data_IF_455613368780
#
_entry.id   IF_455613368780
#
_cell.length_a   1.000
_cell.length_b   1.000
_cell.length_c   1.000
_cell.angle_alpha   90.00
_cell.angle_beta   90.00
_cell.angle_gamma   90.00
#
_symmetry.space_group_name_H-M   'P 1'
#
loop_
_entity.id
_entity.type
_entity.pdbx_description
1 polymer ?
#
# COMPACT_ATOMS: atom_id res chain seq x y z
N UNK A 1 33.47 39.21 -41.75
CA UNK A 1 33.37 38.30 -40.39
C UNK A 1 32.18 38.61 -40.18
N UNK A 2 31.72 37.94 -40.03
CA UNK A 2 29.79 37.78 -39.09
C UNK A 2 29.75 36.32 -38.63
N UNK A 3 29.91 36.24 -37.44
CA UNK A 3 30.12 34.95 -36.63
C UNK A 3 28.34 34.36 -36.50
N UNK A 4 28.02 33.82 -36.98
CA UNK A 4 26.51 33.26 -36.96
C UNK A 4 26.84 31.97 -36.41
N UNK A 5 26.74 32.08 -34.42
CA UNK A 5 25.89 31.10 -33.53
C UNK A 5 24.73 30.63 -33.51
N UNK A 6 24.87 29.20 -34.32
CA UNK A 6 24.22 28.25 -34.20
C UNK A 6 24.02 27.74 -33.15
N UNK A 7 23.35 28.34 -31.85
CA UNK A 7 22.69 27.56 -31.34
C UNK A 7 21.89 26.59 -30.96
N UNK A 8 22.61 25.09 -31.60
CA UNK A 8 22.21 23.94 -31.76
C UNK A 8 21.53 23.69 -30.21
N UNK A 9 20.34 24.04 -30.18
CA UNK A 9 19.14 23.39 -29.28
C UNK A 9 19.32 22.15 -29.53
N UNK A 10 20.70 20.64 -29.43
CA UNK A 10 20.12 19.49 -29.19
C UNK A 10 18.60 18.93 -27.96
N UNK A 11 17.60 18.71 -28.70
CA UNK A 11 16.50 18.02 -27.88
C UNK A 11 17.30 16.74 -27.64
N UNK A 12 17.34 17.05 -26.28
CA UNK A 12 17.35 15.53 -25.61
C UNK A 12 16.34 14.21 -25.92
N UNK A 13 16.16 13.13 -26.69
CA UNK A 13 15.07 12.66 -26.83
C UNK A 13 14.39 12.08 -25.70
N UNK A 14 13.14 13.12 -25.51
CA UNK A 14 12.18 12.27 -24.36
C UNK A 14 12.39 10.85 -24.27
N UNK A 15 12.63 10.15 -22.90
CA UNK A 15 12.78 8.61 -22.79
C UNK A 15 10.86 8.81 -22.47
N UNK A 16 10.54 7.92 -23.44
CA UNK A 16 9.03 7.46 -23.28
C UNK A 16 8.75 6.99 -21.74
N UNK A 17 7.83 6.89 -20.87
CA UNK A 17 7.65 6.23 -19.64
C UNK A 17 6.78 5.78 -19.64
N UNK A 18 6.28 4.07 -19.90
CA UNK A 18 5.37 3.50 -19.87
C UNK A 18 4.01 4.42 -18.75
N UNK A 19 2.86 3.99 -19.35
CA UNK A 19 1.72 4.25 -18.69
C UNK A 19 1.51 4.04 -17.15
N UNK A 20 2.01 2.53 -17.33
CA UNK A 20 1.73 1.38 -16.27
C UNK A 20 2.48 2.26 -14.97
N UNK A 21 3.44 2.89 -15.32
CA UNK A 21 4.59 3.47 -14.03
C UNK A 21 3.59 5.01 -13.85
N UNK A 22 3.91 5.87 -14.89
CA UNK A 22 2.66 7.22 -14.19
C UNK A 22 1.68 7.46 -15.73
N UNK A 23 0.76 7.70 -15.43
CA UNK A 23 -0.44 8.05 -16.46
C UNK A 23 -0.03 9.39 -16.89
N UNK A 24 -0.24 9.61 -18.05
CA UNK A 24 -0.27 10.72 -19.03
C UNK A 24 -1.43 11.72 -18.43
N UNK A 25 -3.00 11.36 -18.18
CA UNK A 25 -3.96 12.04 -18.02
C UNK A 25 -4.11 11.34 -16.49
N UNK A 26 -5.31 12.42 -15.55
CA UNK A 26 -5.69 12.45 -14.28
C UNK A 26 -6.89 11.00 -14.46
N UNK A 27 -7.41 10.21 -13.44
CA UNK A 27 -8.29 9.36 -13.71
C UNK A 27 -9.21 10.08 -13.87
N UNK A 28 -9.99 11.15 -13.48
CA UNK A 28 -11.28 12.06 -13.74
C UNK A 28 -11.00 11.79 -15.28
N UNK A 29 -10.07 12.74 -15.77
CA UNK A 29 -10.22 12.34 -17.11
C UNK A 29 -10.25 11.47 -18.27
N UNK A 30 -9.21 10.39 -17.23
CA UNK A 30 -9.72 8.71 -18.21
C UNK A 30 -11.01 7.92 -17.91
N UNK A 31 -11.70 8.25 -16.56
CA UNK A 31 -12.97 8.14 -16.48
C UNK A 31 -13.92 8.38 -17.61
N UNK A 32 -13.68 9.11 -18.57
CA UNK A 32 -14.61 9.82 -19.85
C UNK A 32 -14.57 8.08 -20.95
N UNK A 33 -13.76 6.91 -20.43
CA UNK A 33 -13.72 6.18 -21.85
C UNK A 33 -15.01 5.30 -20.93
N UNK A 34 -14.47 5.19 -19.97
CA UNK A 34 -15.23 3.95 -19.12
C UNK A 34 -16.77 4.77 -18.95
N UNK A 35 -17.14 5.70 -18.88
CA UNK A 35 -18.36 6.63 -18.79
C UNK A 35 -19.24 6.35 -20.75
N UNK A 36 -18.25 7.03 -21.60
CA UNK A 36 -18.53 6.88 -23.12
C UNK A 36 -19.38 4.91 -23.49
N UNK A 37 -18.24 4.16 -22.30
CA UNK A 37 -18.84 2.61 -22.98
C UNK A 37 -19.93 2.43 -22.41
N UNK A 38 -20.32 3.03 -20.69
CA UNK A 38 -21.71 2.71 -20.58
C UNK A 38 -22.72 3.49 -21.08
N UNK A 39 -22.42 4.81 -21.83
CA UNK A 39 -23.69 5.61 -22.21
C UNK A 39 -23.84 5.23 -23.50
N UNK A 40 -22.73 5.08 -24.31
CA UNK A 40 -22.90 4.46 -25.77
C UNK A 40 -23.01 3.49 -26.27
N UNK A 41 -22.18 2.65 -25.58
CA UNK A 41 -22.04 0.62 -26.35
C UNK A 41 -22.54 -0.43 -24.55
N UNK A 42 -23.54 0.34 -24.21
CA UNK A 42 -24.51 -1.37 -23.86
C UNK A 42 -23.47 -1.88 -22.29
N UNK A 43 -22.58 -0.84 -21.95
CA UNK A 43 -21.63 -1.10 -20.82
C UNK A 43 -20.44 -2.26 -20.94
N UNK A 44 -20.45 -2.59 -22.16
CA UNK A 44 -19.71 -4.31 -22.88
C UNK A 44 -18.06 -3.74 -23.31
N UNK A 45 -18.27 -3.61 -24.79
CA UNK A 45 -16.94 -3.49 -25.14
C UNK A 45 -17.61 -2.20 -26.82
N UNK A 46 -16.37 -1.41 -27.18
CA UNK A 46 -16.68 -1.02 -28.50
C UNK A 46 -15.16 -0.76 -29.31
N UNK A 47 -15.42 -0.69 -30.66
CA UNK A 47 -14.18 -0.23 -31.36
C UNK A 47 -13.69 1.02 -30.77
N UNK A 48 -12.34 0.88 -30.73
CA UNK A 48 -11.62 2.26 -30.08
C UNK A 48 -11.85 3.59 -30.99
N UNK A 49 -11.90 3.67 -32.67
CA UNK A 49 -13.27 4.33 -32.93
C UNK A 49 -14.08 5.14 -33.02
N UNK A 50 -14.81 4.11 -33.02
CA UNK A 50 -16.10 4.68 -32.25
C UNK A 50 -16.12 5.25 -30.76
N UNK A 51 -15.48 4.56 -30.33
CA UNK A 51 -15.32 5.31 -28.73
C UNK A 51 -14.83 6.67 -28.79
N UNK A 52 -13.62 6.93 -29.75
CA UNK A 52 -12.86 8.30 -29.99
C UNK A 52 -13.72 9.59 -30.65
N UNK A 53 -14.80 8.96 -31.62
CA UNK A 53 -15.95 9.67 -31.84
C UNK A 53 -16.80 10.22 -30.93
N UNK A 54 -17.08 9.07 -30.03
CA UNK A 54 -18.47 9.86 -29.37
C UNK A 54 -17.90 10.94 -27.94
N UNK A 55 -16.43 10.51 -28.16
CA UNK A 55 -16.04 11.62 -27.10
C UNK A 55 -15.40 13.01 -28.00
N UNK A 56 -15.57 13.10 -29.11
CA UNK A 56 -14.99 14.21 -30.31
C UNK A 56 -13.81 13.89 -29.97
N UNK A 57 -12.77 13.47 -29.59
CA UNK A 57 -11.85 12.70 -30.14
C UNK A 57 -11.34 12.27 -31.59
N UNK A 58 -10.03 12.68 -32.25
CA UNK A 58 -9.63 12.07 -33.64
C UNK A 58 -9.19 10.87 -33.28
N UNK A 59 -9.36 9.77 -33.57
CA UNK A 59 -8.58 8.42 -32.69
C UNK A 59 -7.19 8.21 -33.88
N UNK A 60 -6.90 9.11 -34.52
CA UNK A 60 -5.00 8.75 -34.75
C UNK A 60 -4.93 10.25 -33.78
N UNK A 61 -4.83 10.81 -32.89
CA UNK A 61 -4.18 11.91 -32.34
C UNK A 61 -3.35 11.06 -31.15
N UNK A 62 -2.62 11.78 -30.47
CA UNK A 62 -1.44 11.33 -29.74
C UNK A 62 -2.24 11.40 -28.47
N UNK A 63 -3.59 12.23 -28.35
CA UNK A 63 -4.24 12.46 -27.28
C UNK A 63 -4.86 11.50 -26.61
N UNK A 64 -5.85 11.39 -27.99
CA UNK A 64 -6.54 9.56 -27.78
C UNK A 64 -5.83 8.59 -27.45
N UNK A 65 -4.39 8.40 -27.94
CA UNK A 65 -3.36 7.36 -27.66
C UNK A 65 -3.11 7.10 -26.04
N UNK A 66 -2.94 8.35 -25.28
CA UNK A 66 -2.18 8.84 -24.50
C UNK A 66 -3.63 8.42 -22.78
N UNK A 67 -4.91 8.69 -23.74
CA UNK A 67 -5.77 8.97 -23.08
C UNK A 67 -6.45 7.15 -22.50
N UNK A 68 -6.34 6.36 -23.75
CA UNK A 68 -6.34 4.96 -23.82
C UNK A 68 -5.50 4.26 -23.24
N UNK A 69 -4.07 4.74 -22.90
CA UNK A 69 -3.34 4.36 -22.51
C UNK A 69 -3.12 4.74 -20.39
N UNK A 70 -3.58 5.83 -20.45
CA UNK A 70 -4.08 6.14 -18.84
C UNK A 70 -4.93 5.55 -18.15
N UNK A 71 -6.53 5.02 -19.79
CA UNK A 71 -7.77 4.24 -18.52
C UNK A 71 -7.34 2.98 -18.37
N UNK A 72 -6.17 2.35 -19.36
CA UNK A 72 -5.65 1.16 -18.84
C UNK A 72 -4.99 1.04 -17.92
N UNK A 73 -3.87 1.85 -17.67
CA UNK A 73 -3.05 1.93 -16.67
C UNK A 73 -3.44 2.49 -14.87
N UNK A 74 -5.03 3.43 -14.90
CA UNK A 74 -6.01 3.02 -13.96
C UNK A 74 -6.70 1.94 -14.14
N UNK A 75 -6.59 0.68 -14.60
CA UNK A 75 -7.19 -0.19 -14.97
C UNK A 75 -9.16 -0.18 -15.08
N UNK A 76 -9.22 0.59 -15.40
CA UNK A 76 -10.90 1.35 -16.07
C UNK A 76 -11.13 0.56 -17.19
N UNK A 77 -10.47 0.16 -18.27
CA UNK A 77 -10.44 -0.57 -19.49
C UNK A 77 -9.65 -2.00 -19.73
N UNK A 78 -9.85 -2.89 -20.39
CA UNK A 78 -9.00 -3.71 -21.01
C UNK A 78 -9.24 -3.49 -22.55
N UNK A 79 -7.52 -3.40 -22.86
CA UNK A 79 -7.26 -3.09 -24.29
C UNK A 79 -6.95 -1.63 -24.67
N UNK A 80 -6.14 -1.54 -25.78
CA UNK A 80 -6.10 0.04 -25.58
C UNK A 80 -6.32 0.79 -27.02
N UNK A 81 -5.47 1.81 -27.76
CA UNK A 81 -5.78 2.15 -29.02
C UNK A 81 -5.97 0.95 -30.08
N UNK A 82 -4.96 0.22 -29.83
CA UNK A 82 -4.64 -0.81 -30.89
C UNK A 82 -5.14 -1.86 -31.22
N UNK A 83 -6.31 -2.47 -30.23
CA UNK A 83 -6.48 -3.62 -30.35
C UNK A 83 -7.95 -3.51 -30.61
N UNK A 84 -8.68 -4.65 -31.26
CA UNK A 84 -9.78 -4.75 -31.90
C UNK A 84 -11.64 -3.74 -31.58
N UNK A 85 -11.56 -4.17 -30.04
CA UNK A 85 -12.27 -4.03 -29.18
C UNK A 85 -11.64 -3.75 -27.46
N UNK A 86 -12.07 -2.20 -27.01
CA UNK A 86 -11.86 -1.50 -26.03
C UNK A 86 -13.16 -2.02 -24.97
N UNK A 87 -12.45 -3.25 -23.77
CA UNK A 87 -13.52 -3.60 -22.84
C UNK A 87 -13.70 -3.20 -21.55
N UNK A 88 -15.12 -2.40 -20.82
CA UNK A 88 -14.94 -2.44 -19.43
C UNK A 88 -14.75 -3.15 -18.62
N UNK A 89 -13.84 -3.09 -17.35
CA UNK A 89 -13.41 -3.85 -16.62
C UNK A 89 -14.15 -3.49 -15.51
N UNK A 90 -14.16 -4.71 -14.02
CA UNK A 90 -14.84 -4.23 -13.20
C UNK A 90 -14.78 -3.51 -12.86
N UNK A 91 -13.72 -3.03 -12.51
CA UNK A 91 -13.12 -1.77 -11.31
C UNK A 91 -13.46 -0.43 -12.29
N UNK A 92 -13.55 -0.72 -13.67
CA UNK A 92 -13.99 0.82 -14.42
C UNK A 92 -15.43 1.05 -14.25
N UNK A 93 -16.25 -0.56 -14.33
CA UNK A 93 -17.79 -0.33 -13.74
C UNK A 93 -17.81 0.33 -12.49
N UNK A 94 -17.83 -0.20 -11.04
CA UNK A 94 -18.02 0.28 -9.91
C UNK A 94 -17.65 1.73 -10.11
N UNK A 95 -16.36 2.34 -10.80
CA UNK A 95 -16.46 3.42 -10.79
C UNK A 95 -17.61 4.63 -11.83
N UNK A 96 -18.00 4.13 -12.55
CA UNK A 96 -19.08 4.86 -13.45
C UNK A 96 -20.58 4.18 -13.51
N UNK A 97 -20.62 3.23 -12.58
CA UNK A 97 -22.00 2.69 -12.17
C UNK A 97 -21.65 1.55 -11.08
N UNK A 98 -21.49 2.12 -9.55
CA UNK A 98 -21.51 1.66 -8.80
C UNK A 98 -22.84 1.16 -8.73
N UNK A 99 -23.20 -0.25 -8.07
CA UNK A 99 -24.73 -0.87 -7.36
C UNK A 99 -24.70 -0.44 -5.94
N UNK A 100 -24.01 -0.18 -5.17
CA UNK A 100 -24.02 -0.07 -3.42
C UNK A 100 -23.15 1.62 -3.36
N UNK A 101 -23.17 1.92 -2.24
CA UNK A 101 -23.32 3.49 -1.97
C UNK A 101 -21.90 3.37 -1.18
N UNK A 102 -21.23 4.29 -2.24
CA UNK A 102 -19.85 4.15 -1.58
C UNK A 102 -18.71 3.37 -2.40
N UNK A 103 -19.26 2.48 -3.21
CA UNK A 103 -18.27 1.44 -3.94
C UNK A 103 -17.52 2.05 -5.16
N UNK A 104 -17.81 3.22 -5.44
CA UNK A 104 -17.12 3.97 -6.66
C UNK A 104 -15.92 4.96 -6.09
N UNK A 105 -15.99 5.42 -4.54
CA UNK A 105 -15.17 5.63 -3.79
C UNK A 105 -13.96 4.90 -3.67
N UNK A 106 -14.36 3.60 -3.27
CA UNK A 106 -13.47 2.46 -3.23
C UNK A 106 -12.49 2.31 -4.42
N UNK A 107 -13.18 1.58 -5.38
CA UNK A 107 -13.22 1.83 -6.63
C UNK A 107 -12.00 2.99 -6.92
N UNK A 108 -12.10 4.27 -7.11
CA UNK A 108 -11.19 5.35 -7.14
C UNK A 108 -10.07 5.04 -6.77
N UNK A 109 -9.96 4.71 -5.44
CA UNK A 109 -9.00 4.59 -4.77
C UNK A 109 -8.36 3.16 -4.79
N UNK A 110 -8.63 2.36 -5.39
CA UNK A 110 -8.33 1.21 -5.87
C UNK A 110 -7.32 1.53 -7.51
N UNK A 111 -8.05 2.38 -8.75
CA UNK A 111 -7.87 2.79 -9.50
C UNK A 111 -6.52 3.65 -9.17
N UNK A 112 -6.09 4.54 -8.49
CA UNK A 112 -5.30 5.40 -8.31
C UNK A 112 -4.11 4.59 -8.08
N UNK A 113 -4.52 3.57 -6.94
CA UNK A 113 -3.18 3.00 -6.78
C UNK A 113 -2.83 1.81 -7.75
N UNK A 114 -3.53 1.85 -8.84
CA UNK A 114 -2.56 0.89 -9.86
C UNK A 114 -1.48 1.27 -10.64
N UNK A 115 -0.92 2.66 -10.91
CA UNK A 115 -0.27 2.75 -11.91
C UNK A 115 1.43 2.58 -10.36
N UNK A 116 2.42 2.19 -10.54
CA UNK A 116 3.36 2.01 -9.67
C UNK A 116 3.94 3.42 -9.07
N UNK A 117 4.40 4.12 -9.26
CA UNK A 117 4.60 5.35 -9.03
C UNK A 117 3.90 6.47 -7.97
N UNK A 118 2.33 6.08 -8.53
CA UNK A 118 1.55 7.23 -8.22
C UNK A 118 1.43 6.25 -6.55
N UNK A 119 0.70 5.06 -6.54
CA UNK A 119 0.91 4.09 -5.69
C UNK A 119 2.00 4.21 -4.40
N UNK A 120 3.15 4.09 -5.35
CA UNK A 120 4.04 4.26 -4.43
C UNK A 120 4.20 6.10 -3.23
N UNK A 121 3.77 6.86 -4.05
CA UNK A 121 4.07 8.23 -4.00
C UNK A 121 3.11 8.19 -2.71
N UNK A 122 1.24 8.01 -2.80
CA UNK A 122 0.49 7.88 -1.87
C UNK A 122 0.77 7.57 -0.67
N UNK A 123 1.51 6.05 -0.81
CA UNK A 123 1.67 5.14 0.20
C UNK A 123 2.63 5.63 1.33
N UNK A 124 3.81 6.26 0.52
CA UNK A 124 5.07 7.20 1.43
C UNK A 124 4.43 7.93 2.00
N UNK A 125 3.31 9.12 1.58
CA UNK A 125 2.81 9.96 2.52
C UNK A 125 1.46 9.96 3.12
N UNK A 126 1.24 8.25 3.12
CA UNK A 126 -0.32 8.12 3.70
C UNK A 126 0.20 8.40 5.20
N UNK A 127 -1.21 9.35 5.76
CA UNK A 127 -1.29 9.90 7.13
C UNK A 127 -0.44 11.20 7.34
N UNK A 128 0.06 11.66 6.64
CA UNK A 128 1.06 12.93 6.88
C UNK A 128 0.82 14.08 5.63
N UNK A 129 1.11 15.01 5.90
CA UNK A 129 0.95 16.17 5.19
C UNK A 129 1.91 16.14 3.74
N UNK A 130 1.22 16.51 2.60
CA UNK A 130 1.59 16.33 1.12
C UNK A 130 2.96 17.46 1.03
N UNK A 131 3.76 16.71 0.54
CA UNK A 131 4.73 17.42 0.66
C UNK A 131 4.94 18.91 -0.36
N UNK A 132 5.92 19.83 -0.04
CA UNK A 132 6.10 20.60 -0.63
C UNK A 132 6.13 20.38 -2.01
N UNK A 133 6.04 21.25 -3.38
CA UNK A 133 5.69 20.72 -4.39
C UNK A 133 7.65 20.15 -5.22
N UNK A 134 8.80 21.25 -4.53
CA UNK A 134 9.71 21.05 -4.99
C UNK A 134 10.25 19.78 -4.29
N UNK A 135 9.77 19.40 -3.19
CA UNK A 135 10.46 17.61 -2.46
C UNK A 135 9.16 16.51 -3.14
N UNK A 136 8.30 16.79 -3.67
CA UNK A 136 7.02 15.91 -4.53
C UNK A 136 7.46 16.08 -5.69
N UNK A 137 8.38 17.01 -6.63
CA UNK A 137 8.90 17.00 -7.67
C UNK A 137 10.25 15.84 -7.56
N UNK A 138 11.23 16.06 -6.92
CA UNK A 138 12.16 15.49 -5.70
C UNK A 138 11.91 13.75 -6.01
N UNK A 139 10.93 13.62 -5.16
CA UNK A 139 10.76 11.86 -5.34
C UNK A 139 10.03 10.87 -6.15
N UNK A 140 9.50 12.12 -7.08
CA UNK A 140 8.99 11.39 -8.57
C UNK A 140 10.12 11.13 -9.46
N UNK A 141 11.21 12.14 -9.16
CA UNK A 141 12.56 12.20 -10.08
C UNK A 141 13.74 10.51 -9.05
N UNK A 142 13.27 11.00 -8.21
CA UNK A 142 14.29 9.50 -7.81
C UNK A 142 13.65 8.44 -7.49
N UNK A 143 11.96 8.34 -8.09
CA UNK A 143 11.41 6.71 -8.36
C UNK A 143 11.88 6.46 -9.81
N UNK A 144 12.11 7.74 -10.35
CA UNK A 144 12.71 7.12 -11.82
C UNK A 144 12.15 7.79 -13.16
N UNK A 145 10.99 9.16 -12.34
CA UNK A 145 10.28 9.84 -13.39
C UNK A 145 11.72 11.07 -14.00
N UNK A 146 11.90 11.04 -15.18
CA UNK A 146 12.63 12.69 -15.76
C UNK A 146 12.09 13.76 -15.23
N UNK A 147 13.22 14.82 -14.64
CA UNK A 147 12.81 15.92 -14.36
C UNK A 147 11.39 16.83 -15.13
N UNK A 148 11.30 16.74 -16.31
CA UNK A 148 10.60 17.54 -16.68
C UNK A 148 9.04 17.00 -16.66
N UNK A 149 9.18 15.73 -16.54
CA UNK A 149 7.81 14.27 -16.76
C UNK A 149 7.05 14.62 -15.06
N UNK A 150 8.37 15.02 -14.12
CA UNK A 150 7.84 14.65 -12.57
C UNK A 150 7.16 15.93 -12.55
N UNK A 151 7.60 17.73 -13.01
CA UNK A 151 6.77 18.30 -12.84
C UNK A 151 5.37 18.35 -13.35
N UNK A 152 5.11 17.99 -14.56
CA UNK A 152 3.94 17.70 -15.33
C UNK A 152 2.80 16.30 -13.97
N UNK A 153 3.73 14.96 -13.85
CA UNK A 153 3.10 14.03 -13.05
C UNK A 153 2.75 14.46 -11.60
N UNK A 154 3.31 16.06 -10.72
CA UNK A 154 2.74 16.36 -10.01
C UNK A 154 1.48 16.95 -9.92
N UNK A 155 1.67 17.46 -11.21
CA UNK A 155 -0.27 18.19 -11.12
C UNK A 155 -1.35 17.20 -11.01
N UNK A 156 -0.71 15.77 -12.01
CA UNK A 156 -1.73 14.72 -12.17
C UNK A 156 -1.89 14.17 -11.00
N UNK A 157 -1.26 13.71 -10.09
CA UNK A 157 -0.85 13.42 -8.53
C UNK A 157 -2.07 14.51 -7.70
N UNK A 158 -1.66 15.46 -7.73
CA UNK A 158 -2.60 16.83 -6.98
C UNK A 158 -3.91 16.49 -7.27
N UNK A 159 -4.40 16.46 -8.66
CA UNK A 159 -5.96 15.99 -9.20
C UNK A 159 -6.30 14.62 -9.06
N UNK A 160 -5.45 14.01 -8.96
CA UNK A 160 -5.99 12.50 -8.42
C UNK A 160 -6.62 12.50 -7.02
N UNK A 161 -5.20 12.92 -6.66
CA UNK A 161 -5.61 13.26 -4.63
C UNK A 161 -6.63 13.51 -4.31
N UNK A 162 -6.90 14.77 -5.17
CA UNK A 162 -8.25 15.88 -4.30
C UNK A 162 -9.32 15.25 -5.06
N UNK A 163 -9.52 14.76 -6.25
CA UNK A 163 -10.59 13.58 -7.38
C UNK A 163 -11.13 12.84 -6.40
N UNK A 164 -10.37 11.73 -5.47
CA UNK A 164 -10.43 10.68 -4.97
C UNK A 164 -10.86 10.97 -3.43
N UNK A 165 -10.39 12.36 -3.02
CA UNK A 165 -10.09 12.75 -1.82
C UNK A 165 -9.34 12.09 -0.32
N UNK A 166 -8.19 11.49 -1.58
CA UNK A 166 -7.18 11.18 -0.76
C UNK A 166 -6.26 12.55 -0.45
N UNK A 167 -6.17 13.24 -1.32
CA UNK A 167 -5.72 14.73 -0.78
C UNK A 167 -6.63 15.74 -0.08
N UNK A 168 -6.76 16.21 1.21
CA UNK A 168 -7.34 16.61 2.31
C UNK A 168 -6.69 18.16 2.59
N UNK A 169 -7.48 19.38 2.46
CA UNK A 169 -7.08 20.51 2.79
C UNK A 169 -7.58 20.59 4.22
N UNK A 170 -6.77 21.03 5.21
CA UNK A 170 -6.97 20.94 6.19
C UNK A 170 -6.19 22.54 6.73
N UNK A 171 -7.04 23.59 7.39
CA UNK A 171 -6.66 24.67 8.62
C UNK A 171 -4.46 24.25 8.70
N UNK A 172 -4.13 23.27 8.36
CA UNK A 172 -2.50 23.26 8.89
C UNK A 172 -1.77 22.67 7.73
N UNK A 173 -2.98 22.63 6.11
CA UNK A 173 -2.05 22.31 4.76
C UNK A 173 -3.11 20.75 4.66
N UNK A 174 -2.37 20.43 3.37
CA UNK A 174 -3.10 19.04 2.44
C UNK A 174 -2.49 18.04 3.03
N UNK A 175 -3.30 17.27 3.56
CA UNK A 175 -2.62 15.36 3.94
C UNK A 175 -3.28 14.35 3.50
N UNK A 176 -2.44 13.90 3.33
CA UNK A 176 -2.56 12.34 2.60
C UNK A 176 -3.23 11.57 3.26
N UNK A 177 -4.80 10.89 2.40
CA UNK A 177 -4.95 9.37 3.32
C UNK A 177 -5.77 8.62 2.37
N UNK A 178 -5.02 7.72 2.43
CA UNK A 178 -5.56 6.05 1.40
C UNK A 178 -6.56 5.84 2.12
N UNK A 179 -6.64 5.99 3.65
CA UNK A 179 -8.33 5.38 4.46
C UNK A 179 -9.26 6.81 4.42
N UNK A 180 -9.98 6.28 3.44
CA UNK A 180 -11.18 7.62 3.88
C UNK A 180 -12.20 7.09 4.85
N UNK A 181 -12.22 7.79 6.30
CA UNK A 181 -13.41 7.69 7.01
C UNK A 181 -14.58 7.23 5.92
N UNK A 182 -15.65 6.40 6.66
CA UNK A 182 -16.47 6.27 5.86
C UNK A 182 -17.76 7.41 6.50
N UNK A 183 -17.98 8.47 6.07
CA UNK A 183 -18.73 9.06 6.10
C UNK A 183 -19.83 9.34 5.80
N UNK A 184 -20.55 8.66 7.38
CA UNK A 184 -22.09 8.78 7.50
C UNK A 184 -22.15 9.61 8.40
N UNK A 185 -21.84 11.34 7.31
CA UNK A 185 -22.36 12.73 7.68
C UNK A 185 -21.92 13.71 6.60
N UNK A 186 -22.64 13.75 5.47
CA UNK A 186 -23.21 15.00 5.35
C UNK A 186 -24.37 15.25 4.92
N UNK A 187 -25.06 15.52 5.76
CA UNK A 187 -26.14 16.96 5.77
C UNK A 187 -25.99 17.71 6.88
N UNK A 188 -25.78 19.17 6.84
CA UNK A 188 -26.72 19.86 5.96
C UNK A 188 -25.66 21.30 5.77
N UNK A 189 -25.94 21.78 4.51
CA UNK A 189 -26.25 23.49 3.96
C UNK A 189 -25.52 24.45 4.97
N UNK A 190 -24.42 25.10 4.22
CA UNK A 190 -24.29 26.55 4.46
C UNK A 190 -25.64 27.37 4.82
N UNK A 191 -25.03 28.05 5.65
CA UNK A 191 -26.00 29.55 6.10
C UNK A 191 -25.01 30.17 7.11
N UNK A 192 -24.65 31.41 6.47
CA UNK A 192 -23.70 32.90 7.41
C UNK A 192 -24.82 32.93 8.26
N UNK A 193 -24.94 33.14 9.45
CA UNK A 193 -24.89 34.13 10.11
C UNK A 193 -24.49 34.41 11.65
N UNK A 194 -24.07 35.90 11.92
CA UNK A 194 -23.49 36.13 12.77
C UNK A 194 -24.38 36.60 13.98
N UNK A 195 -23.42 36.65 15.26
CA UNK A 195 -24.02 37.55 16.73
C UNK A 195 -23.21 36.75 17.62
N UNK A 196 -22.31 38.05 17.90
CA UNK A 196 -22.01 38.73 19.14
C UNK A 196 -22.57 38.38 20.61
N UNK A 197 -21.63 37.70 21.69
CA UNK A 197 -21.56 38.20 23.12
C UNK A 197 -23.39 38.30 23.76
N UNK A 198 -23.32 37.42 24.92
CA UNK A 198 -23.10 38.10 25.98
C UNK A 198 -23.47 37.00 27.54
N UNK A 199 -23.11 37.56 28.43
CA UNK A 199 -22.95 36.57 29.61
C UNK A 199 -24.03 36.53 30.48
N UNK A 200 -24.34 35.75 31.46
CA UNK A 200 -24.67 36.14 32.68
C UNK A 200 -24.88 34.78 34.13
N UNK A 201 -24.68 35.15 34.85
CA UNK A 201 -24.25 33.93 35.91
C UNK A 201 -25.22 32.98 36.76
N UNK A 202 -24.89 32.08 37.17
CA UNK A 202 -25.06 32.04 38.60
C UNK A 202 -26.28 30.69 38.51
N UNK A 203 -26.55 29.45 39.24
CA UNK A 203 -25.92 29.06 40.85
C UNK A 203 -26.29 28.10 40.93
N UNK A 204 -25.04 26.92 41.77
CA UNK A 204 -25.34 25.73 42.16
C UNK A 204 -25.94 24.59 42.13
N UNK A 205 -25.75 23.39 42.10
CA UNK A 205 -24.14 22.79 43.05
C UNK A 205 -24.71 21.38 43.25
N UNK A 206 -23.26 20.90 42.98
CA UNK A 206 -22.83 19.42 44.01
C UNK A 206 -21.53 18.66 43.25
N UNK A 207 -20.73 18.86 44.26
CA UNK A 207 -18.88 18.56 43.92
C UNK A 207 -19.48 16.96 44.03
N UNK A 208 -18.89 16.33 43.38
CA UNK A 208 -17.74 14.81 43.53
C UNK A 208 -16.69 14.85 42.60
N UNK A 209 -15.74 15.08 43.59
CA UNK A 209 -14.50 15.17 43.35
C UNK A 209 -13.70 13.53 42.81
N UNK A 210 -13.43 12.82 41.44
CA UNK A 210 -12.59 11.91 41.25
C UNK A 210 -11.10 12.98 40.80
N UNK A 211 -10.03 12.04 41.35
CA UNK A 211 -9.05 12.81 40.71
C UNK A 211 -8.48 12.59 39.42
N UNK A 212 -8.22 13.32 38.78
CA UNK A 212 -7.76 13.11 37.52
C UNK A 212 -6.10 12.66 37.68
N UNK A 213 -6.14 10.93 37.15
CA UNK A 213 -4.59 10.51 36.90
C UNK A 213 -4.50 10.89 35.47
N UNK A 214 -3.20 11.22 35.90
CA UNK A 214 -2.23 11.82 34.36
C UNK A 214 -2.69 10.82 32.81
N UNK A 215 -3.31 11.13 32.30
CA UNK A 215 -3.53 9.77 30.95
C UNK A 215 -2.01 9.80 30.55
N UNK A 216 -1.30 9.11 31.53
CA UNK A 216 0.11 8.12 30.77
C UNK A 216 -0.09 8.04 29.07
N UNK A 217 0.18 8.22 27.94
CA UNK A 217 0.62 7.69 26.50
C UNK A 217 0.21 6.46 26.65
N UNK A 218 -0.70 5.69 26.76
CA UNK A 218 -0.34 4.35 26.00
C UNK A 218 0.24 3.75 25.06
N UNK A 219 1.55 3.61 25.59
CA UNK A 219 2.17 2.92 24.23
C UNK A 219 1.54 1.58 24.01
N UNK A 220 0.87 1.28 22.57
CA UNK A 220 0.57 0.13 22.46
C UNK A 220 1.70 -0.48 22.12
N UNK A 221 1.91 -1.56 23.12
CA UNK A 221 3.32 -2.65 22.82
C UNK A 221 3.38 -2.92 21.61
N UNK A 222 4.39 -2.56 20.67
CA UNK A 222 4.30 -3.52 19.68
C UNK A 222 4.87 -5.10 19.42
N UNK A 223 3.65 -5.65 19.08
CA UNK A 223 3.71 -7.12 19.02
C UNK A 223 4.79 -7.21 18.24
N UNK A 224 5.13 -8.88 18.11
CA UNK A 224 5.84 -9.36 17.09
C UNK A 224 4.81 -10.89 16.17
N UNK A 225 4.68 -10.35 15.35
CA UNK A 225 4.14 -11.59 14.36
C UNK A 225 4.80 -13.04 14.20
N UNK A 226 4.48 -14.27 14.22
CA UNK A 226 4.90 -15.72 14.28
C UNK A 226 4.64 -16.39 13.37
N UNK A 227 5.25 -16.91 12.45
CA UNK A 227 4.71 -18.04 11.20
C UNK A 227 5.65 -19.04 11.59
N UNK A 228 4.81 -20.18 11.26
CA UNK A 228 5.72 -21.12 11.13
C UNK A 228 4.33 -22.66 10.74
N UNK A 229 5.52 -23.49 10.20
CA UNK A 229 4.51 -24.42 9.64
C UNK A 229 4.58 -25.32 10.60
N UNK A 230 4.21 -26.86 9.80
CA UNK A 230 3.64 -27.76 10.34
C UNK A 230 4.17 -28.52 11.67
N UNK A 231 5.73 -27.97 11.42
CA UNK A 231 7.36 -28.56 12.43
C UNK A 231 6.80 -27.81 13.77
N UNK A 232 6.26 -28.33 14.90
CA UNK A 232 6.11 -27.37 15.90
C UNK A 232 7.33 -27.17 17.04
N UNK A 233 8.08 -28.11 17.19
CA UNK A 233 9.40 -27.86 18.32
C UNK A 233 9.73 -26.46 17.70
N UNK A 234 10.37 -26.68 16.66
CA UNK A 234 11.05 -24.87 16.24
C UNK A 234 10.24 -23.86 16.98
N UNK A 235 8.90 -23.67 16.79
CA UNK A 235 8.00 -22.34 16.85
C UNK A 235 8.38 -22.51 18.85
N UNK A 236 8.04 -23.63 19.41
CA UNK A 236 8.06 -23.90 21.16
C UNK A 236 9.79 -23.13 21.46
N UNK A 237 10.96 -23.84 20.70
CA UNK A 237 12.03 -23.02 21.27
C UNK A 237 12.33 -21.71 21.15
N UNK A 238 11.63 -21.21 20.15
CA UNK A 238 11.56 -19.43 20.07
C UNK A 238 10.75 -19.03 20.96
N UNK A 239 9.44 -19.64 21.22
CA UNK A 239 8.51 -18.88 22.40
C UNK A 239 8.83 -18.60 23.51
N UNK A 240 10.19 -19.83 24.10
CA UNK A 240 10.61 -20.05 25.27
C UNK A 240 11.94 -18.99 25.40
N UNK A 241 12.18 -18.74 24.28
CA UNK A 241 13.22 -17.45 23.99
C UNK A 241 12.32 -15.91 24.25
N UNK A 242 11.64 -16.01 23.44
CA UNK A 242 10.81 -14.41 23.56
C UNK A 242 10.16 -13.96 24.72
N UNK A 243 9.28 -15.35 25.38
CA UNK A 243 8.71 -15.20 27.21
C UNK A 243 9.97 -14.98 27.52
N UNK A 244 11.56 -15.42 27.78
CA UNK A 244 12.27 -15.34 28.34
C UNK A 244 12.31 -13.61 28.90
N UNK A 245 12.73 -13.26 27.43
CA UNK A 245 13.23 -11.80 27.16
C UNK A 245 11.85 -10.49 27.27
N UNK A 246 10.49 -11.56 27.83
CA UNK A 246 9.53 -10.55 27.41
C UNK A 246 9.11 -9.58 26.15
N UNK A 247 9.32 -10.69 25.10
CA UNK A 247 9.30 -9.77 23.87
C UNK A 247 7.40 -10.32 23.44
N UNK A 248 6.76 -9.68 23.27
CA UNK A 248 5.42 -9.55 22.86
C UNK A 248 5.01 -9.93 21.96
N UNK A 249 4.32 -11.31 21.40
CA UNK A 249 4.18 -11.78 19.90
C UNK A 249 2.71 -13.04 20.41
N UNK A 250 2.58 -12.78 18.65
CA UNK A 250 1.30 -14.08 18.52
C UNK A 250 1.65 -14.88 17.02
N UNK A 251 1.22 -15.63 17.58
CA UNK A 251 1.12 -16.66 16.31
C UNK A 251 -0.12 -16.86 15.58
N UNK A 252 -0.52 -16.78 14.43
CA UNK A 252 -1.57 -17.04 13.85
C UNK A 252 -2.18 -18.35 13.78
N UNK A 253 -1.56 -19.61 13.89
CA UNK A 253 -2.25 -20.64 13.88
C UNK A 253 -3.08 -20.97 15.47
N UNK A 254 -2.55 -20.06 16.54
CA UNK A 254 -3.10 -20.46 17.99
C UNK A 254 -4.23 -20.04 18.16
N UNK A 255 -4.52 -19.00 17.48
CA UNK A 255 -5.91 -17.77 17.78
C UNK A 255 -7.46 -18.45 17.25
N UNK A 256 -8.23 -18.43 17.50
CA UNK A 256 -9.68 -18.54 17.48
C UNK A 256 -10.25 -18.07 15.93
N UNK A 257 -10.78 -18.82 14.91
CA UNK A 257 -11.16 -18.06 13.94
C UNK A 257 -12.74 -17.45 13.59
N UNK A 258 -13.20 -17.26 14.91
CA UNK A 258 -14.46 -16.26 14.93
C UNK A 258 -15.45 -16.17 13.92
N UNK A 259 -15.24 -17.33 12.78
CA UNK A 259 -16.47 -17.39 12.11
C UNK A 259 -15.85 -16.28 10.44
N UNK A 260 -14.54 -16.13 10.61
CA UNK A 260 -13.98 -15.17 9.59
C UNK A 260 -13.19 -15.71 8.54
N UNK A 261 -12.61 -15.96 7.77
CA UNK A 261 -11.58 -16.62 6.48
C UNK A 261 -10.13 -16.55 7.16
N UNK A 262 -9.19 -17.70 7.57
CA UNK A 262 -7.85 -17.94 7.67
C UNK A 262 -7.20 -17.50 7.13
N UNK A 263 -7.39 -16.63 5.80
CA UNK A 263 -6.75 -15.70 5.33
C UNK A 263 -6.13 -14.40 6.01
N UNK A 264 -7.99 -14.11 6.14
CA UNK A 264 -8.40 -12.69 7.02
C UNK A 264 -8.26 -12.68 8.33
N UNK A 265 -7.93 -13.47 9.08
CA UNK A 265 -7.22 -13.84 10.47
C UNK A 265 -6.20 -13.76 10.66
N UNK A 266 -5.57 -14.50 9.37
CA UNK A 266 -3.82 -14.02 9.18
C UNK A 266 -3.53 -12.58 9.19
N UNK A 267 -4.17 -12.01 8.08
CA UNK A 267 -4.26 -10.94 7.62
C UNK A 267 -4.49 -9.51 8.70
N UNK A 268 -5.53 -9.60 9.19
CA UNK A 268 -6.10 -9.21 10.33
C UNK A 268 -4.79 -8.98 11.57
N UNK A 269 -4.32 -10.31 12.10
CA UNK A 269 -3.48 -10.56 13.39
C UNK A 269 -1.98 -9.68 12.48
N UNK A 270 -1.54 -9.92 11.43
CA UNK A 270 -0.49 -9.22 10.93
C UNK A 270 -0.27 -8.14 10.67
N UNK A 271 -1.18 -7.08 10.64
CA UNK A 271 -1.92 -5.72 10.68
C UNK A 271 -1.36 -5.34 12.28
N UNK A 272 -1.84 -6.06 13.13
CA UNK A 272 -1.64 -5.71 15.16
C UNK A 272 -0.44 -5.82 15.17
N UNK A 273 0.73 -6.65 14.23
CA UNK A 273 2.00 -7.05 15.04
C UNK A 273 2.58 -5.58 14.17
N UNK A 274 4.16 -5.25 14.70
CA UNK A 274 5.01 -4.55 13.83
C UNK A 274 5.88 -4.92 13.05
N UNK A 275 6.32 -6.50 13.17
CA UNK A 275 7.56 -7.36 12.61
C UNK A 275 6.84 -8.86 12.52
N UNK A 276 7.23 -9.29 11.89
CA UNK A 276 7.65 -11.08 11.77
C UNK A 276 9.12 -11.56 11.53
N UNK A 277 8.79 -12.47 12.60
CA UNK A 277 9.45 -13.85 12.54
C UNK A 277 8.70 -15.09 11.89
N UNK A 278 9.53 -15.52 10.77
CA UNK A 278 9.13 -16.48 9.79
C UNK A 278 10.19 -17.92 10.33
N UNK A 279 9.21 -18.94 10.84
CA UNK A 279 10.10 -19.94 10.61
C UNK A 279 10.06 -21.26 9.74
N UNK A 280 11.29 -21.33 9.08
CA UNK A 280 11.27 -22.55 7.60
C UNK A 280 11.68 -23.85 7.62
N UNK A 281 10.65 -24.66 8.08
CA UNK A 281 11.21 -26.19 8.42
C UNK A 281 10.96 -27.02 7.22
N UNK A 282 11.27 -28.05 6.93
CA UNK A 282 11.06 -29.63 6.55
C UNK A 282 9.96 -29.84 6.24
N UNK A 283 8.62 -29.23 5.72
CA UNK A 283 7.71 -29.60 6.36
C UNK A 283 6.83 -30.27 5.21
N UNK A 284 7.49 -30.47 3.84
CA UNK A 284 6.78 -30.44 2.37
C UNK A 284 7.98 -31.36 1.23
N UNK A 285 7.91 -32.68 1.06
CA UNK A 285 8.88 -33.40 0.60
C UNK A 285 8.37 -32.95 -0.95
N UNK A 286 9.68 -32.94 -1.61
CA UNK A 286 9.20 -33.02 -3.58
C UNK A 286 10.29 -33.84 -3.72
N UNK A 287 10.53 -34.54 -4.93
CA UNK A 287 11.55 -34.80 -6.09
C UNK A 287 11.28 -33.53 -7.26
N UNK A 288 13.35 -33.52 -7.11
CA UNK A 288 13.10 -32.89 -8.42
C UNK A 288 13.49 -33.62 -9.63
N UNK A 289 13.43 -32.20 -10.87
CA UNK A 289 13.65 -33.05 -12.34
C UNK A 289 14.55 -34.48 -12.04
N UNK A 290 15.64 -34.84 -11.10
CA UNK A 290 16.48 -35.52 -11.12
C UNK A 290 16.14 -36.79 -10.60
N UNK A 291 14.90 -36.86 -9.92
CA UNK A 291 14.92 -38.01 -8.73
C UNK A 291 15.08 -37.53 -6.91
N UNK A 292 16.04 -36.65 -6.93
CA UNK A 292 16.57 -36.80 -5.62
C UNK A 292 15.46 -35.58 -5.11
N UNK A 293 15.74 -36.45 -3.55
CA UNK A 293 14.22 -35.41 -2.38
C UNK A 293 14.88 -34.09 -1.84
N UNK A 294 14.25 -33.38 -1.96
CA UNK A 294 13.95 -31.54 -1.68
C UNK A 294 13.27 -31.77 -0.65
N UNK A 295 13.40 -30.45 0.33
CA UNK A 295 12.51 -30.27 1.28
C UNK A 295 11.86 -29.12 1.11
N UNK A 296 10.91 -28.73 1.59
CA UNK A 296 10.62 -27.02 0.97
C UNK A 296 10.09 -26.69 2.21
N UNK A 297 9.71 -25.76 2.69
CA UNK A 297 8.62 -25.28 3.26
C UNK A 297 7.06 -25.42 2.88
N UNK A 298 6.43 -24.75 4.55
CA UNK A 298 4.59 -24.97 4.49
C UNK A 298 4.76 -24.00 3.52
N UNK A 299 3.97 -23.72 2.28
CA UNK A 299 3.45 -22.65 1.42
C UNK A 299 2.74 -21.41 2.34
N UNK A 300 1.54 -21.45 2.90
CA UNK A 300 1.21 -21.12 4.50
C UNK A 300 2.05 -20.00 4.82
N UNK A 301 3.79 -20.30 4.92
CA UNK A 301 4.46 -19.50 5.79
C UNK A 301 5.13 -18.75 4.68
N UNK A 302 5.32 -19.48 3.65
CA UNK A 302 6.38 -18.70 2.45
C UNK A 302 4.96 -17.59 2.04
N UNK A 303 3.70 -17.50 1.92
CA UNK A 303 2.79 -16.32 1.53
C UNK A 303 2.27 -15.38 2.50
N UNK A 304 2.92 -15.96 3.85
CA UNK A 304 2.55 -14.86 5.45
C UNK A 304 4.15 -14.20 5.12
N UNK A 305 4.99 -14.69 4.75
CA UNK A 305 6.64 -14.27 4.50
C UNK A 305 5.90 -12.59 3.06
N UNK A 306 5.52 -13.39 2.33
CA UNK A 306 5.33 -12.80 0.80
C UNK A 306 4.68 -11.16 1.50
N UNK A 307 3.40 -11.26 2.36
CA UNK A 307 2.96 -10.35 2.34
C UNK A 307 3.28 -9.73 3.63
N UNK A 308 3.83 -10.12 4.74
CA UNK A 308 5.12 -9.50 5.67
C UNK A 308 5.96 -9.00 5.56
N UNK A 309 6.48 -8.73 4.04
CA UNK A 309 7.95 -8.26 3.02
C UNK A 309 6.61 -6.90 2.83
N UNK A 310 6.03 -6.74 2.56
CA UNK A 310 4.90 -6.06 2.12
C UNK A 310 4.34 -5.10 3.20
N UNK A 311 4.08 -5.60 4.03
CA UNK A 311 3.41 -4.78 5.34
C UNK A 311 4.73 -4.26 6.43
N UNK A 312 5.79 -5.04 6.51
CA UNK A 312 6.78 -4.32 7.46
C UNK A 312 8.52 -4.29 6.79
N UNK A 313 8.22 -4.52 5.56
CA UNK A 313 9.93 -4.26 4.97
C UNK A 313 10.94 -5.03 5.67
N UNK A 314 11.71 -4.42 5.98
CA UNK A 314 13.24 -4.77 6.47
C UNK A 314 12.86 -5.62 7.67
N UNK A 315 11.80 -5.32 8.53
CA UNK A 315 11.35 -5.32 9.94
C UNK A 315 11.15 -6.70 10.02
N UNK A 316 12.10 -7.84 9.00
CA UNK A 316 11.54 -9.24 9.50
C UNK A 316 12.98 -10.04 9.73
N UNK A 317 12.82 -10.99 10.79
CA UNK A 317 13.41 -11.56 10.96
C UNK A 317 13.11 -13.45 10.29
N UNK A 318 13.82 -13.96 9.45
CA UNK A 318 13.61 -15.38 8.78
C UNK A 318 14.60 -16.56 9.63
N UNK A 319 14.16 -17.04 10.31
CA UNK A 319 14.42 -18.69 10.66
C UNK A 319 14.33 -19.80 9.51
N UNK A 320 15.73 -20.17 9.42
CA UNK A 320 15.61 -21.40 8.57
C UNK A 320 16.26 -22.94 8.31
N UNK A 321 15.98 -23.70 8.92
CA UNK A 321 16.31 -25.25 9.27
C UNK A 321 17.09 -25.55 7.79
N UNK A 322 18.24 -26.15 8.30
CA UNK A 322 19.09 -26.79 7.44
C UNK A 322 18.74 -27.32 6.46
N UNK A 323 18.95 -27.48 5.09
CA UNK A 323 18.69 -28.67 4.34
C UNK A 323 17.25 -28.03 3.43
N UNK A 324 16.50 -27.43 4.44
CA UNK A 324 15.27 -26.63 3.56
C UNK A 324 15.67 -26.03 2.25
N UNK A 325 14.71 -26.14 0.94
CA UNK A 325 14.95 -25.12 -0.22
C UNK A 325 14.08 -24.14 -0.19
N UNK A 326 14.79 -23.02 0.11
CA UNK A 326 13.64 -21.64 -0.16
C UNK A 326 13.33 -20.81 -1.46
N UNK A 327 12.77 -20.91 -1.67
CA UNK A 327 11.86 -19.88 -3.05
C UNK A 327 13.18 -18.91 -3.36
N UNK A 328 13.27 -18.64 -4.34
CA UNK A 328 14.85 -17.59 -5.31
C UNK A 328 13.99 -16.40 -5.13
N UNK A 329 12.50 -16.11 -4.59
CA UNK A 329 12.46 -14.77 -4.97
C UNK A 329 12.53 -14.16 -3.25
N UNK A 330 13.05 -15.00 -2.69
CA UNK A 330 13.54 -14.45 -1.40
C UNK A 330 14.96 -14.88 -0.81
N UNK A 331 15.86 -14.68 -2.14
CA UNK A 331 17.33 -15.43 -2.11
C UNK A 331 18.23 -13.91 -1.20
N UNK A 332 17.43 -12.73 -1.11
CA UNK A 332 18.23 -11.65 -0.73
C UNK A 332 17.84 -10.83 0.28
N UNK A 333 17.39 -12.28 1.22
CA UNK A 333 16.84 -11.90 2.69
C UNK A 333 17.80 -12.40 3.55
N UNK A 334 18.77 -12.00 4.40
CA UNK A 334 19.43 -12.50 5.35
C UNK A 334 18.06 -13.45 6.24
N UNK A 335 19.14 -14.70 6.80
CA UNK A 335 18.60 -15.82 8.01
C UNK A 335 19.54 -15.96 8.51
N UNK A 336 18.92 -16.70 9.79
CA UNK A 336 19.79 -17.25 11.23
C UNK A 336 19.17 -18.82 10.72
N UNK A 337 20.51 -19.60 10.06
CA UNK A 337 20.03 -21.01 10.00
C UNK A 337 20.15 -21.61 11.31
N UNK A 338 19.48 -22.71 11.54
CA UNK A 338 19.46 -23.78 12.61
C UNK A 338 19.74 -25.37 12.20
N UNK A 339 20.12 -26.11 13.06
CA UNK A 339 20.00 -27.79 12.59
C UNK A 339 18.72 -28.48 13.40
N UNK A 340 18.14 -29.35 12.83
CA UNK A 340 17.02 -30.22 12.98
C UNK A 340 16.57 -30.10 14.78
N UNK A 341 15.86 -29.37 15.25
CA UNK A 341 16.05 -29.10 17.31
C UNK A 341 17.01 -28.78 17.83
N UNK A 342 17.71 -27.52 17.27
CA UNK A 342 18.51 -26.40 17.55
C UNK A 342 18.22 -25.22 17.50
N UNK A 343 16.92 -24.74 16.87
CA UNK A 343 16.42 -23.77 16.82
C UNK A 343 17.15 -22.70 18.50
N UNK A 344 16.76 -23.14 19.39
CA UNK A 344 17.28 -22.43 20.88
C UNK A 344 18.56 -21.96 21.13
N UNK A 345 19.41 -22.91 20.58
CA UNK A 345 20.81 -22.57 21.15
C UNK A 345 21.07 -21.23 19.79
N UNK A 346 20.07 -20.97 19.15
CA UNK A 346 20.04 -19.36 18.17
C UNK A 346 19.92 -17.84 18.70
N UNK A 347 19.19 -18.08 20.14
CA UNK A 347 18.59 -17.54 20.93
C UNK A 347 19.69 -15.27 20.76
N UNK A 348 20.62 -16.16 20.66
CA UNK A 348 21.49 -14.73 21.29
C UNK A 348 21.56 -13.82 19.51
N UNK A 349 21.44 -14.75 18.48
CA UNK A 349 21.17 -14.39 17.09
C UNK A 349 19.92 -13.52 16.93
N UNK A 350 19.14 -14.42 17.71
CA UNK A 350 17.36 -13.51 17.17
C UNK A 350 17.69 -12.71 17.94
N UNK A 351 18.15 -12.26 19.38
CA UNK A 351 17.96 -11.16 20.23
C UNK A 351 18.88 -10.08 19.56
N UNK A 352 20.05 -10.49 19.04
CA UNK A 352 20.73 -9.32 18.04
C UNK A 352 19.61 -8.36 16.86
N UNK A 353 18.93 -9.08 16.29
CA UNK A 353 18.23 -9.25 14.71
C UNK A 353 16.97 -8.11 15.58
N UNK A 354 16.42 -8.52 16.95
CA UNK A 354 15.65 -7.78 17.40
C UNK A 354 15.83 -6.57 17.85
N UNK A 355 16.67 -6.70 18.22
CA UNK A 355 17.72 -5.09 18.80
C UNK A 355 18.24 -3.96 17.88
N UNK A 356 18.28 -4.84 16.64
CA UNK A 356 18.62 -4.16 15.59
C UNK A 356 17.46 -3.51 14.38
N UNK A 357 16.61 -4.30 15.18
CA UNK A 357 15.31 -3.81 14.43
C UNK A 357 14.51 -2.47 15.47
N UNK A 358 15.14 -2.48 16.32
CA UNK A 358 14.68 -1.28 17.46
C UNK A 358 13.18 -1.75 17.77
N UNK A 359 13.01 -3.10 18.11
CA UNK A 359 11.76 -4.37 18.67
C UNK A 359 12.31 -4.30 20.43
N UNK A 360 13.74 -4.06 20.48
CA UNK A 360 14.10 -4.50 21.93
C UNK A 360 15.40 -3.25 22.42
N UNK A 361 14.49 -2.54 23.34
CA UNK A 361 15.92 -2.00 24.17
C UNK A 361 16.21 -2.40 25.53
N UNK A 362 17.53 -3.02 25.61
CA UNK A 362 18.37 -2.94 26.67
C UNK A 362 18.24 -1.89 27.63
N UNK A 363 17.98 -1.72 28.82
CA UNK A 363 18.51 -0.17 29.01
C UNK A 363 19.43 -0.94 30.56
N UNK A 364 20.56 -0.61 29.83
CA UNK A 364 21.72 -0.95 31.05
C UNK A 364 20.62 -0.56 32.56
N UNK A 365 20.92 -1.28 33.46
CA UNK A 365 20.59 -0.51 34.75
C UNK A 365 21.98 0.48 35.26
N UNK A 366 21.53 1.58 35.48
CA UNK A 366 22.90 2.41 35.85
C UNK A 366 23.24 2.07 37.31
N UNK A 367 24.90 1.94 36.81
CA UNK A 367 25.81 1.98 37.50
C UNK A 367 26.00 2.94 38.60
#
# INVERSE_FOLDING_TARGET
>A
MTDQNTDISTKIPRKNIPQTLFPTYSLEYSKKIAQALIDNFAGKSGAPLDIAISLNMSPTSGGWRGLCGSSVAYGLTKGGYGVAEITLTDLGRRIVAPEEEGEDRVAMLEAISKPKFMHEFYDKYDKSKFPKDDIAVNVLVRMGLPRPRAEQALEILKKNGEFTGVIRDTKTGSIVSLNLPSDKRVQTGLSVEDSILDESADTTGSSELSTQIPSESTQTVSKIFVAHGKNKPPVQALKQILDRFKVPYQIAMEQPHEGRPISQKVADLMKTCSAGIFIFTKDEKFLNEKGDVVWRPSENVVFELGAGSVLWGKKIIILREAGVNFPSDFSDLGYIQFEDGELGNRGLEILAELVALEFVTFQAPYL
#
